data_IF_957777177113
#
_entry.id   IF_957777177113
#
_cell.length_a   1.000
_cell.length_b   1.000
_cell.length_c   1.000
_cell.angle_alpha   90.00
_cell.angle_beta   90.00
_cell.angle_gamma   90.00
#
_symmetry.space_group_name_H-M   'P 1'
#
loop_
_entity.id
_entity.type
_entity.pdbx_description
1 polymer ?
#
# COMPACT_ATOMS: atom_id res chain seq x y z
N UNK A 1 11.74 15.42 -21.45
CA UNK A 1 10.72 15.10 -20.39
C UNK A 1 11.72 13.45 -19.25
N UNK A 2 10.77 12.85 -19.34
CA UNK A 2 11.06 11.42 -18.55
C UNK A 2 12.87 11.65 -18.44
N UNK A 3 13.88 11.58 -19.12
CA UNK A 3 15.22 11.18 -19.26
C UNK A 3 15.73 12.81 -18.83
N UNK A 4 15.55 14.00 -19.30
CA UNK A 4 15.71 14.97 -18.97
C UNK A 4 15.67 15.31 -17.32
N UNK A 5 14.53 14.96 -16.41
CA UNK A 5 13.99 14.88 -15.19
C UNK A 5 14.84 13.71 -14.43
N UNK A 6 15.62 13.03 -14.79
CA UNK A 6 16.14 11.62 -14.46
C UNK A 6 17.81 12.03 -14.28
N UNK A 7 18.16 12.65 -15.44
CA UNK A 7 19.38 13.47 -15.69
C UNK A 7 19.56 14.55 -14.44
N UNK A 8 18.61 15.56 -14.29
CA UNK A 8 18.48 16.14 -13.42
C UNK A 8 18.70 15.94 -12.19
N UNK A 9 17.56 15.08 -11.58
CA UNK A 9 17.09 14.23 -10.24
C UNK A 9 18.98 13.37 -9.82
N UNK A 10 19.50 12.70 -11.32
CA UNK A 10 20.90 12.22 -10.23
C UNK A 10 21.91 12.98 -10.38
N UNK A 11 21.81 14.30 -11.59
CA UNK A 11 22.99 14.93 -11.39
C UNK A 11 23.22 15.47 -9.93
N UNK A 12 21.81 16.16 -9.58
CA UNK A 12 21.66 17.14 -8.32
C UNK A 12 21.70 15.77 -6.55
N UNK A 13 21.37 14.66 -6.87
CA UNK A 13 21.85 14.04 -5.76
C UNK A 13 22.80 13.13 -5.79
N UNK A 14 23.08 12.52 -6.73
CA UNK A 14 23.96 11.82 -7.32
C UNK A 14 25.43 11.65 -7.87
N UNK A 15 25.82 13.16 -8.23
CA UNK A 15 26.57 14.15 -8.76
C UNK A 15 27.65 12.52 -9.26
N UNK A 16 28.25 11.52 -8.47
CA UNK A 16 29.08 10.45 -8.66
C UNK A 16 28.88 9.90 -9.93
N UNK A 17 28.21 9.32 -10.34
CA UNK A 17 26.80 8.48 -11.50
C UNK A 17 27.18 9.04 -12.82
N UNK A 18 27.30 10.65 -13.06
CA UNK A 18 27.60 11.45 -14.10
C UNK A 18 28.97 11.51 -14.38
N UNK A 19 29.82 11.32 -13.79
CA UNK A 19 31.57 11.56 -13.46
C UNK A 19 32.13 10.96 -14.51
N UNK A 20 33.06 11.30 -15.82
CA UNK A 20 34.04 11.38 -16.81
C UNK A 20 34.57 9.92 -16.34
N UNK A 21 34.30 9.30 -15.32
CA UNK A 21 35.11 7.93 -14.92
C UNK A 21 34.46 7.06 -14.63
N UNK A 22 32.81 7.12 -14.36
CA UNK A 22 32.02 6.35 -14.13
C UNK A 22 30.76 6.77 -14.97
N UNK A 23 30.49 6.03 -16.25
CA UNK A 23 29.32 6.07 -16.63
C UNK A 23 28.10 5.26 -16.92
N UNK A 24 27.13 5.18 -15.84
CA UNK A 24 25.89 4.34 -15.53
C UNK A 24 25.25 4.64 -16.85
N UNK A 25 25.22 3.85 -18.07
CA UNK A 25 23.84 3.21 -19.11
C UNK A 25 22.52 3.24 -18.76
N UNK A 26 21.49 4.08 -19.10
CA UNK A 26 20.11 3.92 -19.19
C UNK A 26 19.63 2.63 -19.76
N UNK A 27 19.89 1.33 -19.34
CA UNK A 27 19.48 -0.15 -20.06
C UNK A 27 17.74 -0.04 -20.41
N UNK A 28 17.20 -0.10 -19.71
CA UNK A 28 15.69 0.47 -19.87
C UNK A 28 14.85 1.37 -19.07
N UNK A 29 13.65 1.71 -19.67
CA UNK A 29 12.61 2.67 -19.24
C UNK A 29 11.23 1.89 -19.24
N UNK A 30 10.73 2.21 -18.33
CA UNK A 30 9.10 1.82 -18.64
C UNK A 30 8.28 2.67 -17.44
N UNK A 31 7.33 2.56 -18.12
CA UNK A 31 6.48 3.63 -17.07
C UNK A 31 4.96 2.48 -16.63
N UNK A 32 3.78 3.13 -15.89
CA UNK A 32 3.40 2.18 -14.96
C UNK A 32 2.01 2.79 -14.72
N UNK A 33 0.46 2.43 -14.35
CA UNK A 33 -0.50 3.01 -13.87
C UNK A 33 -0.31 2.27 -12.20
N UNK A 34 -0.74 3.66 -11.48
CA UNK A 34 -0.87 3.67 -10.24
C UNK A 34 -2.43 3.58 -10.00
N UNK A 35 -2.43 2.74 -8.73
CA UNK A 35 -4.18 2.60 -8.43
C UNK A 35 -4.04 3.15 -6.68
N UNK A 36 -4.45 4.77 -7.28
CA UNK A 36 -4.60 5.96 -6.17
C UNK A 36 -5.70 5.58 -5.32
N UNK A 37 -6.13 5.65 -3.99
CA UNK A 37 -6.66 5.82 -2.91
C UNK A 37 -6.90 6.96 -2.43
N UNK A 38 -7.95 7.53 -1.85
CA UNK A 38 -7.93 9.33 -1.34
C UNK A 38 -6.77 9.36 -0.18
N UNK A 39 -7.10 8.03 0.76
CA UNK A 39 -6.66 8.58 2.13
C UNK A 39 -5.23 7.54 2.17
N UNK A 40 -4.96 7.17 0.64
CA UNK A 40 -3.54 6.45 0.95
C UNK A 40 -3.40 5.29 1.75
N UNK A 41 -4.30 4.74 2.06
CA UNK A 41 -4.49 3.15 2.29
C UNK A 41 -4.80 1.97 1.12
N UNK A 42 -4.09 0.67 0.70
CA UNK A 42 -4.70 0.33 0.22
C UNK A 42 -6.35 -0.23 0.64
N UNK A 43 -7.17 -1.09 -0.27
CA UNK A 43 -8.39 -1.70 -0.57
C UNK A 43 -7.97 -3.09 0.27
N UNK A 44 -8.39 -4.13 1.19
CA UNK A 44 -8.09 -4.77 1.48
C UNK A 44 -9.66 -5.46 2.31
N UNK A 45 -10.65 -5.92 1.77
CA UNK A 45 -11.24 -6.88 2.04
C UNK A 45 -12.36 -7.22 1.15
N UNK A 46 -13.66 -7.99 2.06
CA UNK A 46 -14.66 -7.99 1.10
C UNK A 46 -15.18 -6.32 0.35
N UNK A 47 -16.33 -6.87 -0.61
CA UNK A 47 -16.97 -5.40 -1.13
C UNK A 47 -18.09 -5.16 -0.12
N UNK A 48 -18.51 -3.80 0.11
CA UNK A 48 -19.42 -3.32 0.85
C UNK A 48 -20.83 -3.33 0.51
N UNK A 49 -21.71 -4.58 0.18
CA UNK A 49 -22.54 -5.20 -0.05
C UNK A 49 -22.89 -6.64 -0.49
N UNK A 50 -21.13 -7.34 -0.87
CA UNK A 50 -21.16 -8.47 -1.36
C UNK A 50 -19.85 -9.37 -0.32
N UNK A 51 -20.00 -10.21 0.53
CA UNK A 51 -19.50 -11.00 0.94
C UNK A 51 -18.46 -11.96 0.15
N UNK A 52 -19.27 -12.41 -1.27
CA UNK A 52 -18.65 -13.07 -1.86
C UNK A 52 -17.16 -12.96 -2.82
N UNK A 53 -17.47 -11.25 -3.09
CA UNK A 53 -16.05 -10.34 -3.70
C UNK A 53 -15.34 -10.21 -3.15
N UNK A 54 -14.11 -9.99 -2.99
CA UNK A 54 -12.87 -9.19 -2.27
C UNK A 54 -11.89 -8.35 -3.21
N UNK A 55 -11.72 -7.33 -2.18
CA UNK A 55 -10.88 -6.43 -2.86
C UNK A 55 -9.14 -6.52 -2.20
N UNK A 56 -8.15 -6.16 -2.98
CA UNK A 56 -6.91 -6.18 -2.71
C UNK A 56 -5.97 -5.27 -3.93
N UNK A 57 -6.21 -3.72 -3.44
CA UNK A 57 -6.22 -2.76 -4.29
C UNK A 57 -5.69 -1.60 -4.13
N UNK A 58 -5.59 -0.45 -4.76
CA UNK A 58 -5.60 0.62 -4.14
C UNK A 58 -3.69 0.56 -3.42
N UNK A 59 -3.24 0.04 -4.08
CA UNK A 59 -1.35 0.05 -2.93
C UNK A 59 -1.02 1.69 -3.40
N UNK A 60 -1.13 2.58 -3.87
CA UNK A 60 -0.65 4.22 -3.91
C UNK A 60 1.25 3.73 -4.10
N UNK A 61 1.23 2.48 -4.99
CA UNK A 61 2.73 2.21 -5.18
C UNK A 61 3.58 1.19 -4.02
N UNK A 62 3.26 1.09 -3.01
CA UNK A 62 3.15 -0.10 -2.12
C UNK A 62 3.27 -1.35 -2.32
N UNK A 63 2.62 -2.13 -3.79
CA UNK A 63 1.92 -2.64 -3.75
C UNK A 63 2.88 -3.96 -3.20
N UNK A 64 4.60 -3.81 -4.31
CA UNK A 64 5.50 -5.28 -3.59
C UNK A 64 5.49 -5.17 -2.40
N UNK A 65 5.90 -4.54 -1.26
CA UNK A 65 5.93 -4.75 -0.05
C UNK A 65 4.57 -5.26 0.60
N UNK A 66 3.75 -4.35 0.64
CA UNK A 66 2.06 -5.09 1.17
C UNK A 66 1.30 -6.50 0.72
N UNK A 67 1.47 -6.67 -0.30
CA UNK A 67 0.96 -7.35 -1.40
C UNK A 67 0.54 -9.02 -0.74
N UNK A 68 2.03 -9.80 0.16
CA UNK A 68 1.72 -10.84 1.21
C UNK A 68 1.19 -11.07 1.69
N UNK A 69 1.10 -9.60 2.57
CA UNK A 69 0.34 -9.52 4.07
C UNK A 69 -1.04 -9.52 3.62
N UNK A 70 -1.69 -8.73 2.91
CA UNK A 70 -2.55 -7.94 2.34
C UNK A 70 -3.88 -9.71 1.80
N UNK A 71 -2.54 -10.29 0.79
CA UNK A 71 -3.08 -11.55 0.68
C UNK A 71 -3.84 -12.45 1.21
N UNK A 72 -2.72 -12.57 2.79
CA UNK A 72 -2.54 -13.77 4.13
C UNK A 72 -4.23 -13.29 4.28
N UNK A 73 -4.51 -11.88 4.87
CA UNK A 73 -5.15 -11.49 5.28
C UNK A 73 -6.57 -11.93 4.80
N UNK A 74 -7.04 -11.49 3.45
CA UNK A 74 -7.73 -11.58 2.22
C UNK A 74 -8.35 -13.49 2.63
N UNK A 75 -7.19 -13.94 2.45
CA UNK A 75 -6.97 -15.62 2.38
C UNK A 75 -7.81 -16.26 3.62
N UNK A 76 -7.66 -15.58 4.85
CA UNK A 76 -8.03 -15.66 6.21
C UNK A 76 -9.30 -15.48 6.21
N UNK A 77 -9.76 -14.56 5.33
CA UNK A 77 -11.12 -13.79 5.35
C UNK A 77 -12.61 -15.20 4.74
N UNK A 78 -11.31 -15.10 3.36
CA UNK A 78 -12.25 -16.49 2.93
C UNK A 78 -12.47 -17.49 3.14
N UNK A 79 -11.19 -18.17 4.40
CA UNK A 79 -11.42 -19.18 4.80
C UNK A 79 -12.50 -19.23 6.20
N UNK A 80 -13.18 -18.31 6.58
CA UNK A 80 -13.93 -18.04 7.38
C UNK A 80 -13.01 -18.10 8.76
N UNK A 81 -11.79 -17.83 8.50
CA UNK A 81 -10.92 -17.93 9.99
C UNK A 81 -10.96 -16.48 10.53
N UNK A 82 -10.94 -16.59 11.62
CA UNK A 82 -10.70 -14.53 12.35
C UNK A 82 -9.33 -14.21 11.65
N UNK A 83 -9.47 -12.93 10.73
CA UNK A 83 -8.50 -12.09 10.37
C UNK A 83 -7.84 -11.46 11.41
N UNK A 84 -8.63 -11.67 12.61
CA UNK A 84 -8.60 -10.89 13.69
C UNK A 84 -8.15 -12.05 15.14
N UNK A 85 -7.92 -13.12 14.84
CA UNK A 85 -7.68 -13.95 16.02
C UNK A 85 -6.52 -14.10 16.71
N UNK A 86 -6.88 -13.80 18.43
CA UNK A 86 -6.16 -13.78 19.30
C UNK A 86 -4.55 -14.31 19.41
N UNK A 87 -3.71 -13.31 19.47
CA UNK A 87 -2.32 -13.48 19.79
C UNK A 87 -1.60 -12.63 19.14
N UNK A 88 -2.10 -11.96 18.20
CA UNK A 88 -1.52 -10.68 17.96
C UNK A 88 -2.22 -9.18 18.13
N UNK A 89 -1.16 -8.33 18.51
CA UNK A 89 -0.86 -7.00 19.45
C UNK A 89 -2.25 -6.13 19.12
N UNK A 90 -3.11 -5.96 19.61
CA UNK A 90 -4.58 -4.77 19.47
C UNK A 90 -4.25 -3.65 18.11
N UNK A 91 -2.99 -3.76 17.49
CA UNK A 91 -2.13 -2.55 17.10
C UNK A 91 -3.01 -3.09 15.39
N UNK A 92 -2.54 -4.26 15.00
CA UNK A 92 -2.77 -5.20 14.01
C UNK A 92 -4.44 -5.17 13.60
N UNK A 93 -5.20 -5.32 14.44
CA UNK A 93 -6.32 -5.95 14.34
C UNK A 93 -6.72 -3.97 13.97
N UNK A 94 -7.14 -2.64 14.24
CA UNK A 94 -7.09 -1.94 14.66
C UNK A 94 -6.86 -1.55 12.87
N UNK A 95 -5.24 -1.95 12.78
CA UNK A 95 -5.13 -1.54 11.12
C UNK A 95 -5.64 -2.36 10.09
N UNK A 96 -6.01 -3.30 10.08
CA UNK A 96 -6.57 -4.31 9.24
C UNK A 96 -8.09 -3.61 8.64
N UNK A 97 -8.62 -3.14 10.03
CA UNK A 97 -10.05 -2.44 9.82
C UNK A 97 -10.12 -1.29 9.16
N UNK A 98 -9.23 -0.74 9.55
CA UNK A 98 -8.69 1.00 8.55
C UNK A 98 -8.51 0.63 6.93
N UNK A 99 -8.48 -0.61 6.74
CA UNK A 99 -8.34 -1.27 5.15
C UNK A 99 -8.92 -1.55 4.49
N UNK A 100 -10.66 -1.80 5.40
CA UNK A 100 -11.35 -2.11 4.75
C UNK A 100 -12.31 -1.44 3.69
N UNK A 101 -12.85 -1.98 2.57
CA UNK A 101 -13.46 -0.98 1.68
C UNK A 101 -14.65 -0.33 2.04
N UNK A 102 -15.33 -0.65 3.29
CA UNK A 102 -16.44 0.27 3.59
C UNK A 102 -16.14 1.53 4.84
N UNK A 103 -14.98 1.40 4.55
CA UNK A 103 -14.28 3.05 5.58
C UNK A 103 -14.43 4.26 4.21
N UNK A 104 -14.76 3.70 3.15
CA UNK A 104 -15.65 4.68 2.82
C UNK A 104 -16.98 5.34 2.54
N UNK A 105 -17.41 4.36 2.94
CA UNK A 105 -18.66 4.11 3.09
C UNK A 105 -19.51 4.32 4.43
N UNK A 106 -18.76 4.32 5.54
CA UNK A 106 -18.74 3.73 6.77
C UNK A 106 -17.90 4.76 7.87
N UNK A 107 -17.91 6.10 7.55
CA UNK A 107 -16.86 6.83 8.20
C UNK A 107 -16.49 6.93 9.77
N UNK A 108 -17.22 6.16 11.03
CA UNK A 108 -17.12 5.30 12.06
C UNK A 108 -15.41 5.20 11.82
N UNK A 109 -15.08 4.26 10.90
CA UNK A 109 -14.00 3.41 10.65
C UNK A 109 -13.07 3.81 10.10
N UNK A 110 -12.72 5.20 9.96
CA UNK A 110 -11.66 5.50 9.55
C UNK A 110 -10.81 6.79 10.97
N UNK A 111 -11.22 6.76 12.06
CA UNK A 111 -11.12 7.00 13.36
C UNK A 111 -9.44 5.68 13.85
N UNK A 112 -8.35 6.79 13.58
CA UNK A 112 -7.06 5.96 14.27
C UNK A 112 -7.45 5.89 15.87
N UNK A 113 -7.46 4.96 16.71
CA UNK A 113 -7.31 4.21 17.81
C UNK A 113 -6.83 5.55 18.19
N UNK A 114 -7.69 6.30 19.07
CA UNK A 114 -6.99 7.74 20.13
C UNK A 114 -6.03 7.16 20.93
N UNK A 115 -4.79 7.06 21.04
CA UNK A 115 -3.81 6.81 22.03
C UNK A 115 -3.98 7.80 23.51
N UNK A 116 -4.84 7.05 24.52
CA UNK A 116 -4.94 7.24 25.82
C UNK A 116 -3.90 7.60 26.27
N UNK A 117 -3.39 8.90 26.35
CA UNK A 117 -2.39 9.46 26.77
C UNK A 117 -2.30 8.79 28.70
N UNK A 118 -1.84 8.02 28.73
CA UNK A 118 -1.40 7.76 30.27
C UNK A 118 0.12 8.54 30.57
#
# INVERSE_FOLDING_TARGET
LIREEHERFFSQWHPGITTKNHTVEIEQEWTGIMAFTSDHLPLIGPLPDDNKQFLLCGYNGNGMPNGFLCAKAVARMIANDDPYKEGEENNTVTFLKMLLPERFTNPTMTQLPQKNSD
#
